data_IF_777521958968
#
_entry.id   IF_777521958968
#
_cell.length_a   1.000
_cell.length_b   1.000
_cell.length_c   1.000
_cell.angle_alpha   90.00
_cell.angle_beta   90.00
_cell.angle_gamma   90.00
#
_symmetry.space_group_name_H-M   'P 1'
#
loop_
_entity.id
_entity.type
_entity.pdbx_description
1 polymer ?
#
# COMPACT_ATOMS: atom_id res chain seq x y z
N UNK A 1 19.37 39.03 -54.27
CA UNK A 1 19.36 38.23 -52.98
C UNK A 1 17.62 38.49 -52.20
N UNK A 2 16.62 39.12 -53.05
CA UNK A 2 15.06 39.33 -52.60
C UNK A 2 14.57 38.28 -53.05
N UNK A 3 14.94 36.85 -54.00
CA UNK A 3 14.27 35.68 -54.34
C UNK A 3 14.02 35.20 -53.40
N UNK A 4 15.14 34.59 -52.24
CA UNK A 4 15.02 33.49 -51.52
C UNK A 4 14.58 33.95 -50.24
N UNK A 5 14.16 35.40 -49.50
CA UNK A 5 13.49 35.42 -48.22
C UNK A 5 11.92 35.16 -48.69
N UNK A 6 11.27 35.19 -49.98
CA UNK A 6 10.22 35.08 -50.58
C UNK A 6 9.86 33.36 -50.58
N UNK A 7 10.54 32.77 -51.24
CA UNK A 7 10.45 30.97 -50.94
C UNK A 7 10.43 30.39 -49.73
N UNK A 8 11.13 30.80 -48.44
CA UNK A 8 11.33 30.55 -47.08
C UNK A 8 9.99 31.00 -46.39
N UNK A 9 9.72 32.54 -46.74
CA UNK A 9 8.44 32.60 -46.16
C UNK A 9 7.03 31.69 -46.77
N UNK A 10 7.18 31.37 -48.52
CA UNK A 10 6.08 30.62 -48.57
C UNK A 10 5.38 28.92 -47.56
N UNK A 11 6.54 28.19 -47.83
CA UNK A 11 7.16 27.18 -46.93
C UNK A 11 6.57 27.32 -45.54
N UNK A 12 7.23 28.47 -45.08
CA UNK A 12 6.44 28.27 -43.20
C UNK A 12 4.79 28.81 -43.37
N UNK A 13 4.11 29.21 -44.48
CA UNK A 13 2.65 29.59 -44.01
C UNK A 13 2.63 28.21 -44.43
N UNK A 14 2.77 27.28 -45.73
CA UNK A 14 2.48 26.15 -46.01
C UNK A 14 1.88 25.27 -44.59
N UNK A 15 3.05 25.28 -43.89
CA UNK A 15 3.09 24.79 -42.73
C UNK A 15 2.58 24.50 -41.34
N UNK A 16 2.46 26.64 -41.18
CA UNK A 16 1.47 26.75 -39.96
C UNK A 16 0.34 25.85 -40.38
N UNK A 17 -0.82 25.73 -41.09
CA UNK A 17 -1.93 24.82 -40.71
C UNK A 17 -2.10 23.41 -40.01
N UNK A 18 -0.99 23.22 -40.76
CA UNK A 18 -0.74 21.48 -40.21
C UNK A 18 -0.35 21.11 -38.86
N UNK A 19 -0.84 21.76 -38.00
CA UNK A 19 -0.47 21.65 -36.44
C UNK A 19 -1.11 21.64 -35.29
N UNK A 20 -2.60 21.57 -35.72
CA UNK A 20 -3.56 21.15 -34.78
C UNK A 20 -4.40 19.85 -35.40
N UNK A 21 -3.82 18.86 -35.89
CA UNK A 21 -4.29 17.78 -36.68
C UNK A 21 -3.89 16.10 -35.61
N UNK A 22 -2.79 16.39 -34.63
CA UNK A 22 -2.52 15.26 -34.01
C UNK A 22 -2.71 15.21 -32.69
N UNK A 23 -3.46 16.20 -32.34
CA UNK A 23 -3.73 16.22 -31.00
C UNK A 23 -5.07 15.48 -30.36
N UNK A 24 -6.03 15.40 -31.38
CA UNK A 24 -7.50 14.66 -31.41
C UNK A 24 -7.52 13.03 -31.69
N UNK A 25 -7.20 12.36 -30.61
CA UNK A 25 -6.94 10.83 -30.65
C UNK A 25 -7.53 10.31 -28.76
N UNK A 26 -7.96 10.97 -28.50
CA UNK A 26 -8.03 11.18 -27.40
C UNK A 26 -9.93 10.66 -26.77
N UNK A 27 -10.85 9.75 -26.78
CA UNK A 27 -12.11 8.96 -26.78
C UNK A 27 -12.56 9.68 -25.34
N UNK A 28 -12.85 10.67 -25.08
CA UNK A 28 -13.88 11.93 -24.45
C UNK A 28 -15.35 11.27 -24.60
N UNK A 29 -15.53 9.99 -23.86
CA UNK A 29 -17.22 9.63 -24.13
C UNK A 29 -17.27 9.64 -22.55
N UNK A 30 -16.17 9.65 -22.04
CA UNK A 30 -16.81 9.73 -19.97
C UNK A 30 -15.82 10.94 -19.64
N UNK A 31 -16.54 12.38 -19.51
CA UNK A 31 -15.51 13.37 -19.24
C UNK A 31 -16.10 12.84 -17.28
N UNK A 32 -15.21 12.07 -16.75
CA UNK A 32 -14.86 11.87 -15.88
C UNK A 32 -13.50 12.42 -15.56
N UNK A 33 -13.30 13.86 -14.85
CA UNK A 33 -12.08 14.41 -14.58
C UNK A 33 -12.02 13.69 -13.30
N UNK A 34 -11.61 12.66 -12.99
CA UNK A 34 -10.96 11.68 -11.54
C UNK A 34 -9.79 12.99 -11.63
N UNK A 35 -9.61 13.67 -10.31
CA UNK A 35 -8.74 13.83 -9.75
C UNK A 35 -7.68 13.50 -9.60
N UNK A 36 -6.28 13.11 -10.98
CA UNK A 36 -5.50 12.47 -11.12
C UNK A 36 -4.21 12.52 -10.21
N UNK A 37 -4.72 13.94 -8.88
CA UNK A 37 -3.54 14.02 -7.91
C UNK A 37 -3.88 13.85 -7.03
N UNK A 38 -3.17 12.72 -6.07
CA UNK A 38 -3.93 12.60 -4.38
C UNK A 38 -4.20 13.66 -3.68
N UNK A 39 -5.02 13.99 -3.14
CA UNK A 39 -5.31 15.53 -2.35
C UNK A 39 -4.22 15.83 -1.39
N UNK A 40 -3.51 16.78 -1.39
CA UNK A 40 -2.38 17.71 -0.51
C UNK A 40 -2.98 17.54 0.69
N UNK A 41 -3.02 16.38 1.45
CA UNK A 41 -3.05 15.86 2.59
C UNK A 41 -2.04 16.99 3.62
N UNK A 42 -2.25 17.72 4.40
CA UNK A 42 -1.40 18.62 5.15
C UNK A 42 -1.41 17.86 6.02
N UNK A 43 -0.42 17.63 7.20
CA UNK A 43 0.20 17.58 7.94
C UNK A 43 -0.74 17.72 9.43
N UNK A 44 -1.43 18.44 9.23
CA UNK A 44 -2.22 18.88 10.93
C UNK A 44 -3.98 17.99 10.59
N UNK A 45 -3.88 17.46 9.35
CA UNK A 45 -4.75 16.55 9.01
C UNK A 45 -4.99 15.35 9.23
N UNK A 46 -3.71 14.82 9.14
CA UNK A 46 -3.12 13.31 9.61
C UNK A 46 -2.84 12.84 10.84
N UNK A 47 -1.75 13.67 11.17
CA UNK A 47 -0.82 13.85 12.02
C UNK A 47 -1.16 14.04 13.61
N UNK A 48 -2.02 15.35 13.54
CA UNK A 48 -2.64 16.15 14.49
C UNK A 48 -3.83 14.94 15.18
N UNK A 49 -4.35 14.65 13.60
CA UNK A 49 -5.87 14.05 14.57
C UNK A 49 -6.11 12.30 14.79
N UNK A 50 -4.92 11.99 15.00
CA UNK A 50 -4.38 10.61 15.17
C UNK A 50 -3.35 10.71 16.45
N UNK A 51 -4.28 9.82 17.75
CA UNK A 51 -3.56 10.66 18.70
C UNK A 51 -2.70 9.25 19.40
N UNK A 52 -1.67 10.36 20.24
CA UNK A 52 -0.51 9.60 20.45
C UNK A 52 0.67 8.53 19.99
N UNK A 53 1.00 9.40 18.87
CA UNK A 53 1.79 9.13 17.69
C UNK A 53 3.21 9.15 19.11
N UNK A 54 3.91 8.98 18.61
CA UNK A 54 5.39 9.00 19.45
C UNK A 54 6.01 9.88 18.96
N UNK A 55 7.07 10.66 19.37
CA UNK A 55 8.10 11.53 18.96
C UNK A 55 8.34 11.42 17.50
N UNK A 56 9.19 10.07 17.04
CA UNK A 56 9.35 9.45 16.06
C UNK A 56 8.21 9.07 14.94
N UNK A 57 7.25 8.81 15.58
CA UNK A 57 6.25 8.69 14.70
C UNK A 57 5.66 9.80 13.97
N UNK A 58 5.53 10.64 14.82
CA UNK A 58 5.28 12.58 14.25
C UNK A 58 6.16 12.96 13.47
N UNK A 59 7.45 12.84 13.80
CA UNK A 59 8.47 13.61 12.74
C UNK A 59 8.24 12.40 11.53
N UNK A 60 8.16 10.91 11.39
CA UNK A 60 8.17 10.06 9.99
C UNK A 60 6.83 11.07 9.65
N UNK A 61 5.49 11.39 10.40
CA UNK A 61 4.35 11.49 9.80
C UNK A 61 4.21 13.11 8.94
N UNK A 62 5.41 13.74 9.76
CA UNK A 62 5.48 14.68 9.01
C UNK A 62 5.98 14.84 7.58
N UNK A 63 6.79 14.11 6.98
CA UNK A 63 7.81 13.58 6.54
C UNK A 63 6.76 13.24 5.25
N UNK A 64 5.91 11.89 5.70
CA UNK A 64 5.32 11.24 4.60
C UNK A 64 3.51 11.54 5.29
N UNK A 65 2.88 12.32 5.15
CA UNK A 65 1.39 12.25 5.43
C UNK A 65 0.50 11.55 4.92
N UNK A 66 0.54 11.37 3.57
CA UNK A 66 -0.34 10.60 2.49
C UNK A 66 0.30 9.20 2.75
N UNK A 67 1.51 8.50 3.29
CA UNK A 67 1.57 7.47 3.70
C UNK A 67 1.22 6.89 4.89
N UNK A 68 1.21 7.93 5.98
CA UNK A 68 0.98 7.64 7.22
C UNK A 68 -0.77 7.31 7.35
N UNK A 69 -1.53 8.27 6.34
CA UNK A 69 -2.99 8.28 6.34
C UNK A 69 -3.14 6.75 5.83
N UNK A 70 -2.58 6.30 5.01
CA UNK A 70 -2.48 4.86 4.31
C UNK A 70 -2.29 3.82 5.14
N UNK A 71 -0.95 3.50 6.59
CA UNK A 71 -0.51 3.10 7.60
C UNK A 71 -1.62 3.21 8.67
N UNK A 72 -2.37 4.23 9.01
CA UNK A 72 -3.70 3.91 10.00
C UNK A 72 -4.87 3.35 9.34
N UNK A 73 -5.37 3.24 7.84
CA UNK A 73 -6.29 2.98 7.45
C UNK A 73 -5.81 1.34 7.31
N UNK A 74 -4.66 0.88 7.22
CA UNK A 74 -3.69 -0.49 7.32
C UNK A 74 -4.17 -0.92 8.55
N UNK A 75 -3.85 -0.17 9.56
CA UNK A 75 -3.99 -0.75 10.94
C UNK A 75 -5.94 -0.99 11.49
N UNK A 76 -6.24 -0.07 10.72
CA UNK A 76 -8.27 -0.47 11.06
C UNK A 76 -8.50 -1.87 10.20
N UNK A 77 -7.79 -2.25 9.49
CA UNK A 77 -7.90 -3.62 8.35
C UNK A 77 -7.70 -4.25 9.07
N UNK A 78 -6.19 -4.58 9.61
CA UNK A 78 -6.10 -5.31 10.76
C UNK A 78 -6.72 -5.65 11.90
N UNK A 79 -7.67 -4.49 12.54
CA UNK A 79 -8.84 -4.64 13.79
C UNK A 79 -9.94 -5.55 12.79
N UNK A 80 -10.15 -4.98 12.17
CA UNK A 80 -11.00 -5.67 11.25
C UNK A 80 -10.87 -7.37 11.25
N UNK A 81 -9.85 -7.13 10.63
CA UNK A 81 -9.09 -8.96 10.89
C UNK A 81 -9.12 -9.47 11.73
N UNK A 82 -8.52 -8.86 13.01
CA UNK A 82 -8.53 -9.53 14.45
C UNK A 82 -9.86 -9.99 14.54
N UNK A 83 -10.86 -9.06 14.76
CA UNK A 83 -12.08 -9.47 14.85
C UNK A 83 -12.42 -10.85 13.88
N UNK A 84 -12.61 -10.73 12.84
CA UNK A 84 -12.89 -11.92 12.17
C UNK A 84 -12.26 -12.99 12.11
N UNK A 85 -10.92 -13.24 12.32
CA UNK A 85 -10.25 -14.37 12.79
C UNK A 85 -10.01 -14.83 14.58
N UNK A 86 -10.59 -13.55 15.29
CA UNK A 86 -10.98 -14.35 16.89
C UNK A 86 -12.47 -14.34 17.10
N UNK A 87 -13.28 -14.40 16.01
CA UNK A 87 -14.97 -14.69 16.19
C UNK A 87 -15.46 -15.35 17.87
N UNK A 88 -14.77 -15.91 17.25
CA UNK A 88 -14.97 -17.57 18.48
C UNK A 88 -14.32 -17.49 19.83
N UNK A 89 -13.37 -16.95 19.46
CA UNK A 89 -12.23 -16.70 20.78
C UNK A 89 -12.51 -16.02 21.84
N UNK A 90 -12.22 -16.29 23.15
CA UNK A 90 -13.01 -15.73 24.83
C UNK A 90 -12.53 -13.96 24.01
N UNK A 91 -11.08 -13.74 24.06
CA UNK A 91 -10.85 -12.80 23.27
C UNK A 91 -11.14 -12.49 21.84
N UNK A 92 -11.66 -11.54 21.51
CA UNK A 92 -12.67 -11.56 20.08
C UNK A 92 -11.93 -9.94 19.30
N UNK A 93 -10.98 -9.10 20.11
CA UNK A 93 -10.58 -8.26 19.68
C UNK A 93 -11.63 -6.77 19.52
N UNK A 94 -12.68 -6.98 20.22
CA UNK A 94 -13.22 -5.62 20.39
C UNK A 94 -12.66 -4.84 20.76
N UNK A 95 -12.32 -5.09 22.07
CA UNK A 95 -11.39 -3.88 22.75
C UNK A 95 -10.22 -3.37 21.93
N UNK A 96 -9.67 -3.95 20.63
CA UNK A 96 -9.23 -2.82 19.56
C UNK A 96 -9.35 -1.57 18.91
N UNK A 97 -10.87 -1.94 18.93
CA UNK A 97 -11.62 -1.05 18.03
C UNK A 97 -11.67 0.43 19.43
N UNK A 98 -11.50 1.14 18.44
CA UNK A 98 -11.06 2.34 19.44
C UNK A 98 -11.74 3.28 18.92
N UNK A 99 -12.39 4.46 19.68
CA UNK A 99 -12.83 5.15 19.26
C UNK A 99 -12.18 6.35 18.43
N UNK A 100 -10.92 6.47 18.66
CA UNK A 100 -9.48 7.21 17.64
C UNK A 100 -9.23 6.10 17.19
N UNK A 101 -9.49 5.15 16.58
CA UNK A 101 -8.47 4.36 15.49
C UNK A 101 -6.74 3.86 15.78
N UNK A 102 -6.58 4.10 17.37
CA UNK A 102 -5.55 4.05 17.44
C UNK A 102 -5.67 2.52 18.61
N UNK A 103 -5.15 1.13 18.09
CA UNK A 103 -5.29 0.22 18.78
C UNK A 103 -4.26 -0.13 19.90
N UNK A 104 -3.01 0.20 19.66
CA UNK A 104 -2.00 0.50 20.47
C UNK A 104 -2.25 0.83 22.18
N UNK A 105 -3.49 1.75 22.20
CA UNK A 105 -3.66 2.13 23.64
C UNK A 105 -4.76 1.05 24.39
N UNK A 106 -4.58 0.04 23.75
CA UNK A 106 -5.75 -0.87 24.91
C UNK A 106 -4.87 -1.45 25.42
N UNK A 107 -5.21 -2.07 26.67
CA UNK A 107 -4.18 -2.46 27.93
C UNK A 107 -3.28 -4.06 26.98
N UNK A 108 -4.15 -4.42 26.02
CA UNK A 108 -3.42 -6.00 25.82
C UNK A 108 -1.79 -5.41 25.36
N UNK A 109 -1.79 -4.27 24.54
CA UNK A 109 -0.57 -3.74 24.17
C UNK A 109 0.61 -3.89 25.08
N UNK A 110 -0.01 -3.90 26.40
CA UNK A 110 1.06 -3.14 27.37
C UNK A 110 1.73 -4.90 27.97
N UNK A 111 1.19 -5.98 27.69
CA UNK A 111 1.11 -7.41 28.36
C UNK A 111 1.59 -8.53 27.31
N UNK A 112 2.55 -9.40 27.54
CA UNK A 112 2.83 -10.27 26.98
C UNK A 112 2.19 -11.65 26.40
N UNK A 113 1.16 -11.40 26.01
CA UNK A 113 -0.07 -12.37 25.77
C UNK A 113 0.34 -13.04 24.47
N UNK A 114 -0.07 -13.92 23.73
CA UNK A 114 -0.72 -14.43 22.66
C UNK A 114 -1.42 -13.98 21.49
N UNK A 115 -2.12 -13.19 22.50
CA UNK A 115 -3.37 -12.46 21.82
C UNK A 115 -2.67 -10.77 21.26
N UNK A 116 -1.38 -10.70 22.06
CA UNK A 116 -1.19 -9.33 22.13
C UNK A 116 0.20 -9.70 20.76
N UNK A 117 0.65 -10.24 21.12
CA UNK A 117 1.52 -11.14 19.69
C UNK A 117 0.83 -11.38 18.37
N UNK A 118 -0.51 -11.61 18.44
CA UNK A 118 -1.45 -11.51 17.27
C UNK A 118 -1.38 -10.07 16.88
N UNK A 119 -2.35 -9.54 17.49
CA UNK A 119 -2.31 -8.37 17.00
C UNK A 119 -1.63 -7.36 16.85
N UNK A 120 -0.25 -7.35 17.16
CA UNK A 120 1.24 -7.00 16.94
C UNK A 120 1.43 -7.26 15.37
N UNK A 121 1.55 -8.53 14.91
CA UNK A 121 1.80 -9.23 13.96
C UNK A 121 0.63 -9.05 12.69
N UNK A 122 -0.48 -8.45 13.33
CA UNK A 122 -1.60 -8.30 11.87
C UNK A 122 -1.59 -6.72 12.09
N UNK A 123 -1.30 -5.80 13.03
CA UNK A 123 -1.48 -4.42 12.30
C UNK A 123 -0.22 -4.03 11.71
N UNK A 124 1.70 -4.34 11.56
CA UNK A 124 2.47 -4.86 10.75
C UNK A 124 2.29 -5.10 9.35
N UNK A 125 1.51 -6.32 9.47
CA UNK A 125 0.67 -6.77 8.57
C UNK A 125 -0.16 -6.00 7.53
N UNK A 126 -1.08 -5.33 8.42
CA UNK A 126 -2.36 -4.28 7.94
C UNK A 126 -1.70 -3.28 7.40
N UNK A 127 -0.53 -2.52 7.86
CA UNK A 127 0.27 -1.39 7.64
C UNK A 127 1.19 -2.02 5.78
N UNK A 128 1.88 -2.67 6.28
CA UNK A 128 2.79 -3.46 4.69
C UNK A 128 1.67 -3.55 4.08
N UNK A 129 0.47 -4.26 4.03
CA UNK A 129 -0.63 -4.42 2.39
C UNK A 129 -1.04 -3.54 2.05
N UNK A 130 -1.69 -2.31 2.99
CA UNK A 130 -2.55 -1.14 2.77
C UNK A 130 -1.27 -0.16 2.35
N UNK A 131 0.33 -0.38 2.63
CA UNK A 131 0.47 0.94 1.98
C UNK A 131 1.46 0.24 0.29
N UNK A 132 1.14 -1.20 0.48
CA UNK A 132 2.09 -1.54 -0.77
C UNK A 132 0.72 -1.60 -1.88
N UNK A 133 -0.58 -1.65 -1.50
CA UNK A 133 -1.68 -1.31 -2.67
C UNK A 133 -1.62 0.01 -2.60
N UNK A 134 -1.54 0.71 -1.75
CA UNK A 134 -1.77 2.22 -2.35
C UNK A 134 -0.62 3.24 -3.24
N UNK A 135 0.38 2.29 -3.16
CA UNK A 135 1.80 2.93 -3.97
C UNK A 135 1.08 2.47 -5.70
N UNK A 136 1.04 1.24 -5.65
CA UNK A 136 0.76 0.71 -7.00
C UNK A 136 -0.98 1.36 -7.54
N UNK A 137 -2.24 1.75 -6.45
CA UNK A 137 -2.95 2.39 -7.12
C UNK A 137 -2.50 3.80 -7.57
N UNK A 138 -1.70 4.45 -7.02
CA UNK A 138 -0.90 5.87 -7.21
C UNK A 138 -1.75 6.69 -6.41
N UNK A 139 -2.22 6.09 -5.33
CA UNK A 139 -2.75 7.11 -4.26
C UNK A 139 -1.91 7.82 -3.44
N UNK A 140 -0.37 7.49 -3.54
CA UNK A 140 0.58 8.09 -2.68
C UNK A 140 1.46 9.02 -3.61
N UNK A 141 1.93 9.66 -3.17
CA UNK A 141 3.38 10.93 -3.97
C UNK A 141 4.66 10.04 -3.49
N UNK A 142 4.94 9.52 -2.54
CA UNK A 142 6.05 8.94 -2.15
C UNK A 142 6.46 7.64 -3.16
N UNK A 143 5.90 6.92 -3.01
CA UNK A 143 5.59 5.61 -3.83
C UNK A 143 4.84 5.37 -4.93
N UNK A 144 5.71 4.14 -6.58
CA UNK A 144 4.67 3.89 -7.22
C UNK A 144 4.30 2.79 -7.45
N UNK A 145 4.16 2.14 -8.40
CA UNK A 145 4.70 0.33 -9.09
C UNK A 145 5.90 -0.12 -8.95
N UNK A 146 6.19 -1.63 -8.05
CA UNK A 146 7.55 -2.08 -8.18
C UNK A 146 7.57 -2.57 -10.04
N UNK A 147 8.83 -1.97 -10.74
CA UNK A 147 8.86 -2.40 -12.09
C UNK A 147 9.78 -2.96 -12.37
N UNK A 148 10.42 -3.99 -10.88
CA UNK A 148 11.27 -4.72 -10.72
C UNK A 148 10.88 -6.10 -11.84
N UNK A 149 9.77 -6.43 -12.07
CA UNK A 149 9.32 -7.36 -12.73
C UNK A 149 8.39 -7.09 -13.84
N UNK A 150 9.35 -6.49 -15.32
CA UNK A 150 8.35 -6.38 -16.50
C UNK A 150 8.99 -7.27 -17.41
N UNK A 151 8.04 -6.60 -18.52
CA UNK A 151 8.76 -7.55 -19.59
C UNK A 151 8.11 -9.20 -19.89
N UNK A 152 8.85 -9.86 -21.05
CA UNK A 152 8.31 -11.45 -21.61
C UNK A 152 8.70 -12.38 -20.22
N UNK A 153 7.22 -13.26 -20.14
CA UNK A 153 7.71 -14.37 -19.37
C UNK A 153 7.30 -15.86 -19.97
N UNK A 154 7.61 -16.85 -19.75
CA UNK A 154 7.13 -17.92 -20.41
C UNK A 154 5.56 -18.36 -20.19
N UNK A 155 4.65 -17.98 -21.09
CA UNK A 155 2.94 -18.58 -21.04
C UNK A 155 2.34 -16.92 -20.52
N UNK A 156 3.58 -15.81 -20.58
CA UNK A 156 2.61 -14.21 -19.92
C UNK A 156 3.62 -13.46 -19.94
N UNK A 157 2.87 -12.55 -20.15
CA UNK A 157 4.25 -10.99 -20.09
C UNK A 157 3.59 -10.33 -18.75
N UNK A 158 4.77 -9.44 -18.02
CA UNK A 158 5.12 -8.84 -16.57
C UNK A 158 4.54 -7.50 -17.16
N UNK A 159 3.47 -7.48 -16.68
CA UNK A 159 3.07 -5.62 -17.42
C UNK A 159 2.05 -5.03 -16.20
N UNK A 160 1.07 -4.35 -16.07
CA UNK A 160 0.35 -3.67 -15.19
C UNK A 160 1.57 -2.80 -14.42
N UNK A 161 0.71 -2.70 -13.08
CA UNK A 161 1.17 -2.13 -11.82
C UNK A 161 1.23 -3.10 -10.66
N UNK A 162 2.86 -3.25 -10.33
CA UNK A 162 3.04 -5.03 -9.80
C UNK A 162 2.67 -3.49 -7.95
N UNK A 163 2.12 -4.35 -7.07
CA UNK A 163 2.58 -3.60 -5.63
C UNK A 163 4.04 -3.52 -5.11
N UNK A 164 4.08 -2.23 -4.98
CA UNK A 164 5.58 -1.98 -3.73
C UNK A 164 5.90 -2.00 -2.39
N UNK A 165 5.83 -3.33 -2.20
CA UNK A 165 6.01 -4.10 -1.05
C UNK A 165 7.24 -4.10 -0.14
N UNK A 166 8.45 -3.67 -1.15
CA UNK A 166 9.30 -3.36 -0.14
C UNK A 166 9.18 -2.17 0.39
N UNK A 167 8.90 -1.26 -0.08
CA UNK A 167 8.29 0.25 0.58
C UNK A 167 7.45 -0.07 1.53
N UNK A 168 6.37 -1.02 1.41
CA UNK A 168 5.13 -0.87 2.53
C UNK A 168 6.15 -1.30 3.33
N UNK A 169 6.96 -2.44 3.24
CA UNK A 169 7.77 -3.31 4.71
C UNK A 169 8.70 -2.69 5.32
N UNK A 170 9.25 -1.31 4.62
CA UNK A 170 10.31 -0.66 5.38
C UNK A 170 9.35 0.53 5.78
N UNK A 171 8.52 1.20 5.44
CA UNK A 171 7.35 2.19 6.42
C UNK A 171 7.05 1.23 7.51
N UNK A 172 6.20 0.34 6.89
CA UNK A 172 5.34 -0.88 8.31
C UNK A 172 6.61 -0.94 9.56
N UNK A 173 8.02 -0.88 9.18
CA UNK A 173 9.20 -0.97 10.05
C UNK A 173 9.66 0.06 10.95
N UNK A 174 9.61 1.44 10.32
CA UNK A 174 9.70 2.47 10.75
C UNK A 174 8.75 3.09 11.65
N UNK A 175 7.60 2.78 10.97
CA UNK A 175 6.39 3.67 11.91
C UNK A 175 6.09 2.56 12.79
N UNK A 176 6.11 1.49 13.35
CA UNK A 176 5.51 0.92 14.07
C UNK A 176 6.40 0.36 15.11
N UNK A 177 7.90 0.09 14.96
CA UNK A 177 8.86 -0.45 15.58
C UNK A 177 9.65 1.02 15.91
N UNK A 178 9.84 2.28 15.73
CA UNK A 178 9.56 3.61 16.41
C UNK A 178 9.28 3.87 17.94
N UNK A 179 7.51 2.74 18.03
CA UNK A 179 7.29 3.50 19.57
C UNK A 179 8.34 2.34 20.44
N UNK A 180 8.80 1.21 19.81
CA UNK A 180 9.60 0.26 20.71
C UNK A 180 10.85 0.98 21.21
N UNK A 181 10.92 1.53 22.09
CA UNK A 181 11.84 2.42 22.89
C UNK A 181 13.10 1.93 24.06
N UNK A 182 12.41 0.82 24.65
CA UNK A 182 12.87 0.06 25.41
C UNK A 182 13.84 -1.20 24.94
N UNK A 183 14.70 -1.89 25.92
CA UNK A 183 15.39 -3.52 25.39
C UNK A 183 15.04 -4.12 25.99
N UNK A 184 14.55 -4.12 26.77
CA UNK A 184 13.43 -5.40 27.51
C UNK A 184 13.09 -6.34 26.69
N UNK A 185 13.07 -7.88 26.96
CA UNK A 185 12.55 -8.75 26.69
C UNK A 185 11.29 -8.20 25.87
N UNK A 186 10.00 -7.65 26.31
CA UNK A 186 8.59 -7.20 26.13
C UNK A 186 9.24 -6.56 24.50
N UNK A 187 10.17 -5.45 24.51
CA UNK A 187 10.20 -4.94 23.50
C UNK A 187 11.40 -5.74 22.15
N UNK A 188 11.94 -6.67 22.60
CA UNK A 188 12.03 -7.72 21.25
C UNK A 188 11.53 -8.80 21.13
N UNK A 189 10.23 -9.20 22.00
CA UNK A 189 9.01 -10.01 21.10
C UNK A 189 8.27 -8.93 20.33
N UNK A 190 7.86 -7.99 20.82
CA UNK A 190 7.54 -7.19 20.07
C UNK A 190 7.57 -6.34 18.53
N UNK A 191 8.84 -6.59 18.56
CA UNK A 191 9.74 -6.08 17.28
C UNK A 191 9.67 -7.76 16.69
N UNK A 192 9.64 -9.00 17.11
CA UNK A 192 9.62 -9.92 16.38
C UNK A 192 8.59 -10.48 15.79
N UNK A 193 7.22 -9.55 16.58
CA UNK A 193 5.83 -10.26 16.48
C UNK A 193 5.21 -9.08 14.76
N UNK A 194 6.01 -7.45 14.49
CA UNK A 194 6.03 -7.16 14.16
C UNK A 194 6.53 -7.66 12.20
N UNK A 195 7.71 -7.84 12.80
CA UNK A 195 8.84 -8.84 11.73
C UNK A 195 7.71 -9.56 11.04
N UNK A 196 7.31 -10.56 11.74
CA UNK A 196 6.55 -11.61 11.41
C UNK A 196 5.21 -11.61 10.55
N UNK A 197 4.62 -10.42 11.18
CA UNK A 197 3.45 -9.76 10.48
C UNK A 197 3.77 -9.26 9.26
N UNK A 198 4.41 -8.52 8.98
CA UNK A 198 5.28 -8.08 7.51
C UNK A 198 6.29 -9.30 6.65
N UNK A 199 6.51 -10.02 7.28
CA UNK A 199 7.06 -11.32 6.29
C UNK A 199 5.80 -12.13 5.81
N UNK A 200 4.76 -11.99 7.00
CA UNK A 200 3.61 -13.16 6.22
C UNK A 200 2.64 -12.07 4.90
N UNK A 201 2.84 -10.80 4.65
CA UNK A 201 2.72 -10.10 3.51
C UNK A 201 3.90 -10.52 2.35
N UNK A 202 4.81 -10.29 3.00
CA UNK A 202 6.13 -10.56 1.98
C UNK A 202 6.03 -12.01 1.35
N UNK A 203 5.79 -13.08 2.50
CA UNK A 203 5.89 -14.76 1.87
C UNK A 203 4.55 -14.73 1.15
N UNK A 204 2.70 -14.11 1.09
CA UNK A 204 2.16 -14.85 0.00
C UNK A 204 1.87 -13.52 -0.61
N UNK A 205 2.92 -13.16 -1.37
CA UNK A 205 2.22 -12.18 -2.34
C UNK A 205 2.33 -12.79 -3.77
N UNK A 206 1.54 -12.94 -4.47
CA UNK A 206 0.94 -13.83 -5.47
C UNK A 206 1.20 -12.75 -7.05
N UNK A 207 0.67 -13.56 -8.13
CA UNK A 207 0.84 -13.37 -9.56
C UNK A 207 -0.82 -13.23 -9.69
N UNK A 208 -1.23 -12.15 -10.02
CA UNK A 208 -2.39 -11.22 -10.99
C UNK A 208 -2.35 -11.45 -11.79
N UNK A 209 -3.29 -11.75 -13.11
CA UNK A 209 -2.97 -11.81 -14.40
C UNK A 209 -5.05 -11.54 -15.13
N UNK A 210 -4.51 -10.83 -16.05
CA UNK A 210 -5.65 -10.49 -17.02
C UNK A 210 -5.34 -11.30 -18.48
N UNK A 211 -6.33 -11.69 -18.64
CA UNK A 211 -6.49 -12.38 -19.84
C UNK A 211 -6.94 -11.19 -21.04
N UNK A 212 -6.34 -11.67 -22.31
CA UNK A 212 -6.54 -10.62 -23.16
C UNK A 212 -7.22 -11.24 -24.50
N UNK A 213 -7.01 -12.58 -24.55
CA UNK A 213 -7.60 -13.75 -26.02
C UNK A 213 -8.89 -13.41 -25.90
N UNK A 214 -9.56 -13.48 -27.26
CA UNK A 214 -10.48 -13.69 -27.71
C UNK A 214 -11.90 -14.81 -26.98
N UNK A 215 -12.92 -13.87 -27.11
CA UNK A 215 -13.83 -14.27 -25.73
C UNK A 215 -13.83 -14.75 -24.64
N UNK A 216 -12.73 -13.88 -23.88
CA UNK A 216 -12.07 -14.29 -23.00
C UNK A 216 -11.25 -15.61 -22.24
N UNK A 217 -10.40 -16.34 -23.69
CA UNK A 217 -9.74 -16.91 -23.54
C UNK A 217 -8.32 -16.12 -22.90
N UNK A 218 -7.37 -17.10 -22.47
CA UNK A 218 -5.86 -16.94 -21.53
C UNK A 218 -5.05 -16.91 -22.31
N UNK A 219 -5.03 -17.09 -23.90
CA UNK A 219 -4.07 -17.49 -24.78
C UNK A 219 -2.57 -16.80 -24.07
N UNK A 220 -3.21 -15.39 -24.39
CA UNK A 220 -2.40 -14.13 -24.20
C UNK A 220 -2.90 -13.77 -22.90
N UNK A 221 -2.42 -13.24 -21.99
CA UNK A 221 -1.88 -12.53 -20.48
C UNK A 221 -1.11 -12.03 -20.02
N UNK A 222 -1.84 -10.68 -19.23
CA UNK A 222 -0.63 -9.89 -18.52
C UNK A 222 -0.37 -10.20 -17.13
N UNK A 223 0.60 -10.10 -16.61
CA UNK A 223 0.61 -10.06 -15.16
C UNK A 223 1.33 -9.18 -14.08
N UNK A 224 0.32 -9.22 -13.05
CA UNK A 224 1.66 -8.01 -12.10
C UNK A 224 1.62 -8.87 -10.73
N UNK A 225 2.77 -8.49 -9.61
CA UNK A 225 2.74 -8.78 -8.15
C UNK A 225 1.46 -8.16 -7.50
N UNK A 226 0.98 -8.95 -6.71
CA UNK A 226 0.04 -8.10 -6.12
C UNK A 226 -0.05 -9.00 -4.71
N UNK A 227 0.31 -8.27 -3.49
CA UNK A 227 -0.49 -8.27 -2.17
C UNK A 227 -1.34 -9.50 -2.23
N UNK A 228 -1.32 -10.82 -1.34
CA UNK A 228 -3.03 -11.39 -1.57
C UNK A 228 -4.22 -10.86 -0.56
N UNK A 229 -5.12 -11.29 -0.77
CA UNK A 229 -6.14 -10.82 -0.09
C UNK A 229 -5.41 -10.94 1.37
N UNK A 230 -6.21 -9.56 2.11
CA UNK A 230 -5.92 -9.69 3.77
C UNK A 230 -6.34 -10.65 4.88
N UNK A 231 -7.52 -11.23 3.79
CA UNK A 231 -8.19 -12.80 4.85
C UNK A 231 -7.10 -13.26 5.05
N UNK A 232 -6.58 -14.00 3.50
CA UNK A 232 -5.53 -14.93 3.70
C UNK A 232 -3.91 -14.75 4.44
N UNK A 233 -3.80 -13.69 4.72
CA UNK A 233 -2.65 -13.50 5.10
C UNK A 233 -3.23 -13.25 6.76
N UNK A 234 -4.49 -13.12 7.21
CA UNK A 234 -4.86 -13.27 8.57
C UNK A 234 -4.92 -15.11 9.05
N UNK A 235 -5.16 -15.55 8.11
CA UNK A 235 -5.82 -17.21 8.33
C UNK A 235 -4.03 -17.58 8.23
N UNK A 236 -3.23 -17.17 7.54
CA UNK A 236 -1.64 -17.31 7.68
C UNK A 236 -1.11 -17.18 9.52
N UNK A 237 -1.66 -15.96 9.91
CA UNK A 237 -0.87 -15.08 11.17
C UNK A 237 -1.82 -16.09 12.17
N UNK A 238 -3.34 -16.55 12.13
CA UNK A 238 -4.16 -17.48 12.60
C UNK A 238 -3.41 -18.25 13.00
N UNK A 239 -3.08 -19.34 12.23
CA UNK A 239 -2.13 -20.13 12.40
C UNK A 239 -0.74 -20.21 13.10
N UNK A 240 -0.19 -18.90 12.90
CA UNK A 240 1.35 -18.96 13.94
C UNK A 240 0.51 -18.74 15.15
N UNK A 241 -0.32 -18.32 15.44
CA UNK A 241 -0.79 -17.37 16.10
C UNK A 241 -1.06 -18.89 17.40
N UNK A 242 -2.19 -19.81 16.93
CA UNK A 242 -2.49 -21.41 17.44
C UNK A 242 -0.87 -21.58 17.49
N UNK A 243 0.01 -22.15 17.07
CA UNK A 243 1.64 -22.87 16.96
C UNK A 243 2.57 -22.20 17.87
N UNK A 244 2.25 -21.04 18.29
CA UNK A 244 2.71 -20.17 19.05
C UNK A 244 3.14 -20.73 20.78
N UNK A 245 4.23 -20.42 21.24
CA UNK A 245 4.74 -21.38 22.19
C UNK A 245 4.85 -20.07 23.05
N UNK A 246 4.72 -19.81 24.26
CA UNK A 246 5.03 -18.39 25.40
C UNK A 246 6.21 -19.35 25.67
#
# INVERSE_FOLDING_TARGET
>A
HLLSAWKMFLLAVCLLPLLPVLSHLSNDILRLHLATDPPNLDTNTVCMNYPYLSSAQFELCKIYPDVTASAIQGVQVAVHECQFQMKTHRWNCSTLETKNKNPEFSPVFKRGYRETAFAHALSAAGVTHQVSTACSLGKLRSCGCDMRSHGPATNWEWGGCSHDIEFGDHFAQRFLDARVTAKDIQAQINLHNHRAGRLAVINNVGKKCKCHGMSGSCEMKTCWKSTADFREVGTVLKKKFHAARL
#
